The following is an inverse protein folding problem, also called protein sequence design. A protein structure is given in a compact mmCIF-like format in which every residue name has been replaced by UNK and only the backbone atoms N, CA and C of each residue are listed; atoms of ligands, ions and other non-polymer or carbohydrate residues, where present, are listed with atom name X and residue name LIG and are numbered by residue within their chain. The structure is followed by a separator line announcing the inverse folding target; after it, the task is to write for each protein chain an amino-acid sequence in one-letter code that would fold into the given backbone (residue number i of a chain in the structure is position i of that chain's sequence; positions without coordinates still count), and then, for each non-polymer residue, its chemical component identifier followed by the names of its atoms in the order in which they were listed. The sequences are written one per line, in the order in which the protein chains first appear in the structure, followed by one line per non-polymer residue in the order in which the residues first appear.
data_IF_733551805036
#
_entry.id   IF_733551805036
#
_cell.length_a   1.000
_cell.length_b   1.000
_cell.length_c   1.000
_cell.angle_alpha   90.00
_cell.angle_beta   90.00
_cell.angle_gamma   90.00
#
_symmetry.space_group_name_H-M   'P 1'
#
loop_
_entity.id
_entity.type
_entity.pdbx_description
1 polymer ?
#
# COMPACT_ATOMS: atom_id res chain seq x y z
N UNK A 1 -38.48 -7.43 -7.61
CA UNK A 1 -38.25 -6.00 -7.97
C UNK A 1 -36.78 -5.81 -7.36
N UNK A 2 -36.52 -4.94 -8.36
CA UNK A 2 -35.14 -4.68 -8.28
C UNK A 2 -34.89 -2.97 -7.18
N UNK A 3 -34.58 -3.62 -6.48
CA UNK A 3 -35.08 -1.74 -5.06
C UNK A 3 -33.93 -0.85 -5.28
N UNK A 4 -32.74 -1.38 -6.17
CA UNK A 4 -31.93 0.13 -6.86
C UNK A 4 -32.14 0.43 -7.72
N UNK A 5 -33.38 0.33 -8.69
CA UNK A 5 -33.76 1.05 -9.70
C UNK A 5 -35.06 1.98 -9.06
N UNK A 6 -35.26 2.10 -7.76
CA UNK A 6 -36.48 2.81 -7.22
C UNK A 6 -36.03 3.90 -6.49
N UNK A 7 -34.92 3.71 -5.97
CA UNK A 7 -34.02 5.21 -5.16
C UNK A 7 -32.49 4.93 -5.98
N UNK A 8 -32.42 5.57 -6.60
CA UNK A 8 -31.01 6.34 -7.45
C UNK A 8 -30.27 6.76 -6.34
N UNK A 9 -30.15 5.88 -5.76
CA UNK A 9 -28.22 5.80 -5.16
C UNK A 9 -27.32 6.30 -6.03
N UNK A 10 -27.04 7.52 -5.98
CA UNK A 10 -25.70 8.10 -6.74
C UNK A 10 -24.88 6.81 -5.93
N UNK A 11 -24.20 6.00 -6.73
CA UNK A 11 -22.82 5.04 -6.22
C UNK A 11 -22.38 6.69 -5.88
N UNK A 12 -21.61 6.36 -4.49
CA UNK A 12 -20.65 7.01 -4.05
C UNK A 12 -18.92 6.59 -4.64
N UNK A 13 -18.65 7.56 -5.43
CA UNK A 13 -17.46 6.99 -5.99
C UNK A 13 -16.26 7.02 -4.99
N UNK A 14 -15.47 6.75 -4.56
CA UNK A 14 -14.80 6.05 -3.37
C UNK A 14 -13.31 6.52 -4.32
N UNK A 15 -12.68 7.41 -3.67
CA UNK A 15 -11.29 7.54 -3.80
C UNK A 15 -10.39 6.87 -3.05
N UNK A 16 -9.36 5.72 -3.35
CA UNK A 16 -7.90 5.35 -2.66
C UNK A 16 -7.09 6.66 -2.76
N UNK A 17 -6.87 6.98 -1.58
CA UNK A 17 -5.83 7.74 -1.52
C UNK A 17 -4.62 7.47 -0.61
N UNK A 18 -3.72 7.11 -1.63
CA UNK A 18 -2.35 6.85 -0.75
C UNK A 18 -1.15 8.15 -0.71
N UNK A 19 -1.14 8.60 0.59
CA UNK A 19 0.28 9.55 1.01
C UNK A 19 0.61 8.97 1.53
N UNK A 20 2.33 8.61 0.18
CA UNK A 20 3.17 7.95 0.45
C UNK A 20 4.43 9.18 0.66
N UNK A 21 5.69 8.97 1.04
CA UNK A 21 6.67 10.33 1.55
C UNK A 21 7.64 11.37 0.24
N UNK A 22 7.04 10.15 -0.62
CA UNK A 22 7.56 10.85 -2.12
C UNK A 22 6.68 11.27 -2.96
N UNK A 23 5.76 11.07 -2.86
CA UNK A 23 4.26 10.57 -4.16
C UNK A 23 3.33 10.27 -3.60
N UNK A 24 2.24 11.57 -3.73
CA UNK A 24 0.63 11.28 -3.80
C UNK A 24 -0.04 10.37 -4.77
N UNK A 25 -0.63 9.59 -4.60
CA UNK A 25 -1.42 8.90 -5.68
C UNK A 25 -2.99 8.59 -5.51
N UNK A 26 -3.79 8.84 -6.33
CA UNK A 26 -4.97 8.64 -6.24
C UNK A 26 -5.67 7.70 -7.23
N UNK A 27 -6.55 6.89 -7.12
CA UNK A 27 -7.13 6.07 -7.98
C UNK A 27 -8.63 5.51 -7.70
N UNK A 28 -9.75 6.20 -9.00
CA UNK A 28 -10.99 6.21 -8.73
C UNK A 28 -11.45 4.52 -9.44
N UNK A 29 -12.14 3.86 -8.82
CA UNK A 29 -12.89 2.56 -9.42
C UNK A 29 -14.24 2.79 -9.15
N UNK A 30 -15.14 2.49 -10.48
CA UNK A 30 -16.11 2.08 -10.54
C UNK A 30 -16.56 0.28 -9.96
N UNK A 31 -17.25 -0.15 -9.68
CA UNK A 31 -17.96 -1.49 -9.77
C UNK A 31 -19.31 -1.49 -10.24
N UNK A 32 -19.22 -2.25 -11.27
CA UNK A 32 -20.51 -2.60 -11.87
C UNK A 32 -20.24 -4.26 -12.23
N UNK A 33 -21.60 -4.98 -12.41
CA UNK A 33 -22.10 -6.57 -12.55
C UNK A 33 -20.96 -7.11 -13.05
N UNK A 34 -19.88 -6.69 -14.02
CA UNK A 34 -18.53 -7.04 -14.68
C UNK A 34 -17.15 -7.35 -13.69
N UNK A 35 -17.43 -6.24 -12.55
CA UNK A 35 -16.50 -5.91 -11.84
C UNK A 35 -16.13 -4.46 -12.03
N UNK A 36 -14.93 -4.56 -11.33
CA UNK A 36 -13.77 -3.23 -11.04
C UNK A 36 -13.35 -2.36 -12.84
N UNK A 37 -13.64 -1.02 -12.75
CA UNK A 37 -13.73 -0.54 -14.10
C UNK A 37 -12.57 0.87 -13.52
N UNK A 38 -11.28 1.06 -13.87
CA UNK A 38 -10.74 2.18 -13.72
C UNK A 38 -11.65 3.63 -14.22
N UNK A 39 -11.45 4.73 -13.72
CA UNK A 39 -12.34 5.96 -13.81
C UNK A 39 -11.51 7.21 -13.83
N UNK A 40 -10.58 6.90 -12.91
CA UNK A 40 -9.52 8.03 -13.08
C UNK A 40 -8.19 7.34 -12.20
N UNK A 41 -7.26 7.85 -12.42
CA UNK A 41 -5.73 7.75 -11.39
C UNK A 41 -4.85 8.82 -11.79
N UNK A 42 -3.87 9.26 -11.12
CA UNK A 42 -3.20 10.65 -10.60
C UNK A 42 -2.00 9.79 -9.81
N UNK A 43 -0.69 10.51 -10.17
CA UNK A 43 0.50 10.21 -9.59
C UNK A 43 0.64 11.89 -9.41
N UNK A 44 1.57 12.53 -7.80
CA UNK A 44 1.98 13.82 -7.89
C UNK A 44 3.25 13.44 -7.09
N UNK A 45 4.25 14.03 -7.42
CA UNK A 45 5.53 13.84 -6.20
C UNK A 45 5.85 14.93 -5.29
N UNK A 46 6.04 14.41 -4.34
CA UNK A 46 6.10 15.57 -3.48
C UNK A 46 7.24 16.16 -3.21
N UNK A 47 7.13 17.83 -3.49
CA UNK A 47 8.90 18.48 -3.43
C UNK A 47 9.18 18.23 -2.53
N UNK A 48 10.52 18.59 -2.34
CA UNK A 48 11.36 18.67 -1.21
C UNK A 48 11.69 19.94 -0.95
N UNK A 49 11.35 20.69 0.36
CA UNK A 49 11.00 21.75 0.85
C UNK A 49 13.22 22.25 0.90
N UNK A 50 13.53 23.09 0.35
CA UNK A 50 14.42 23.88 -0.35
C UNK A 50 15.09 24.35 1.27
N UNK A 51 15.15 24.52 2.55
CA UNK A 51 15.04 24.86 3.60
C UNK A 51 15.72 24.45 4.38
N UNK A 52 17.60 23.84 4.42
CA UNK A 52 17.65 22.79 5.27
C UNK A 52 18.35 23.41 6.52
N UNK A 53 18.32 24.77 7.34
CA UNK A 53 18.35 25.43 8.37
C UNK A 53 17.38 25.35 8.98
N UNK A 54 15.88 25.15 8.82
CA UNK A 54 15.24 25.40 9.77
C UNK A 54 14.91 24.07 11.16
N UNK A 55 14.32 24.81 12.20
CA UNK A 55 13.81 23.93 12.94
C UNK A 55 13.15 22.72 12.87
N UNK A 56 13.23 21.91 13.56
CA UNK A 56 12.18 20.04 12.80
C UNK A 56 11.02 20.84 12.70
N UNK A 57 10.25 21.56 13.14
CA UNK A 57 9.14 22.01 13.19
C UNK A 57 8.52 22.99 12.17
N UNK A 58 9.62 23.77 11.74
CA UNK A 58 9.93 24.36 10.74
C UNK A 58 9.63 23.70 9.16
N UNK A 59 10.70 22.11 9.20
CA UNK A 59 10.78 21.44 8.29
C UNK A 59 9.35 20.84 8.12
N UNK A 60 8.86 20.11 9.11
CA UNK A 60 7.80 19.57 9.25
C UNK A 60 6.47 20.22 8.79
N UNK A 61 6.43 21.58 9.17
CA UNK A 61 5.62 22.27 8.44
C UNK A 61 5.68 22.54 7.25
N UNK A 62 6.70 22.69 6.69
CA UNK A 62 7.07 22.79 5.16
C UNK A 62 7.17 21.47 4.18
N UNK A 63 6.89 20.30 4.85
CA UNK A 63 7.03 19.05 4.31
C UNK A 63 4.88 19.30 3.98
N UNK A 64 4.16 19.29 5.42
CA UNK A 64 2.87 19.50 4.97
C UNK A 64 2.31 20.00 4.08
N UNK A 65 3.43 21.17 3.87
CA UNK A 65 2.53 22.20 3.09
C UNK A 65 2.99 21.85 1.70
N UNK A 66 3.97 21.24 1.00
CA UNK A 66 4.49 20.54 0.02
C UNK A 66 3.56 19.12 -0.31
N UNK A 67 2.82 18.49 0.87
CA UNK A 67 2.13 17.05 0.50
C UNK A 67 0.92 17.85 0.20
N UNK A 68 0.28 18.85 0.75
CA UNK A 68 -1.08 19.03 0.48
C UNK A 68 -1.04 20.06 -0.59
N UNK A 69 -0.09 20.65 -1.34
CA UNK A 69 0.17 20.40 -2.80
C UNK A 69 0.08 19.66 -3.63
N UNK A 70 0.76 18.60 -2.84
CA UNK A 70 0.99 17.52 -4.13
C UNK A 70 -0.16 16.74 -4.04
N UNK A 71 -1.20 16.51 -3.46
CA UNK A 71 -2.66 15.95 -3.05
C UNK A 71 -3.23 16.52 -4.39
N UNK A 72 -3.19 18.31 -4.12
CA UNK A 72 -3.94 19.08 -5.23
C UNK A 72 -3.95 19.32 -6.58
N UNK A 73 -2.49 18.72 -6.27
CA UNK A 73 -1.86 18.44 -7.64
C UNK A 73 -2.30 17.28 -8.50
N UNK A 74 -1.98 15.76 -7.33
CA UNK A 74 -2.91 14.87 -7.94
C UNK A 74 -3.53 14.35 -8.02
N UNK A 75 -5.12 15.03 -7.55
CA UNK A 75 -6.26 15.13 -7.85
C UNK A 75 -6.98 15.84 -9.13
N UNK A 76 -5.84 17.52 -9.39
CA UNK A 76 -5.84 18.13 -10.33
C UNK A 76 -5.82 17.18 -11.96
N UNK A 77 -4.70 16.52 -11.63
CA UNK A 77 -3.84 15.41 -13.12
C UNK A 77 -5.06 14.19 -13.31
N UNK A 78 -5.55 14.04 -12.13
CA UNK A 78 -6.82 12.80 -12.36
C UNK A 78 -7.62 13.50 -12.78
N UNK A 79 -8.08 14.59 -13.30
CA UNK A 79 -9.33 15.33 -14.18
C UNK A 79 -10.16 14.59 -13.74
N UNK A 80 -10.67 14.63 -12.15
CA UNK A 80 -11.87 14.50 -11.60
C UNK A 80 -12.68 15.50 -11.89
N UNK A 81 -13.67 15.07 -12.76
CA UNK A 81 -15.19 16.25 -12.54
C UNK A 81 -15.56 16.34 -11.43
N UNK A 82 -15.56 17.34 -10.45
CA UNK A 82 -16.36 18.22 -9.60
C UNK A 82 -17.53 18.60 -10.14
N UNK A 83 -18.63 18.38 -10.34
CA UNK A 83 -20.15 18.81 -10.65
C UNK A 83 -20.25 20.03 -10.08
N UNK A 84 -19.49 20.46 -8.94
CA UNK A 84 -19.88 21.63 -8.23
C UNK A 84 -18.34 22.21 -7.61
N UNK A 85 -17.59 23.21 -7.77
CA UNK A 85 -16.86 24.13 -7.14
C UNK A 85 -16.55 23.73 -5.71
N UNK A 86 -17.62 23.44 -5.27
CA UNK A 86 -17.61 23.31 -3.72
C UNK A 86 -17.79 21.36 -3.12
N UNK A 87 -18.04 20.94 -4.07
CA UNK A 87 -17.90 19.29 -4.06
C UNK A 87 -16.80 18.77 -2.97
N UNK A 88 -17.43 18.61 -2.03
CA UNK A 88 -16.10 17.63 -0.89
C UNK A 88 -16.07 16.36 -1.47
N UNK A 89 -15.38 15.50 -2.13
CA UNK A 89 -14.75 13.89 -2.68
C UNK A 89 -14.58 13.50 -1.04
N UNK A 90 -14.92 12.42 -1.11
CA UNK A 90 -14.81 10.88 -0.09
C UNK A 90 -13.57 10.31 -0.49
N UNK A 91 -12.73 10.05 0.61
CA UNK A 91 -11.76 9.18 0.46
C UNK A 91 -11.47 8.41 1.09
N UNK A 92 -10.18 7.14 0.74
CA UNK A 92 -10.21 6.05 1.87
C UNK A 92 -8.96 6.36 1.83
N UNK A 93 -8.35 6.48 2.75
CA UNK A 93 -6.51 7.03 3.12
C UNK A 93 -5.72 5.93 3.39
N UNK A 94 -4.77 5.44 2.90
CA UNK A 94 -4.10 4.23 3.78
C UNK A 94 -2.83 4.85 4.67
N UNK A 95 -2.73 3.98 5.82
CA UNK A 95 -1.90 3.93 6.62
C UNK A 95 -0.86 2.97 6.76
N UNK A 96 0.69 2.94 6.53
CA UNK A 96 1.97 2.07 7.03
C UNK A 96 2.90 2.57 7.70
N UNK A 97 3.87 1.70 8.11
CA UNK A 97 4.81 2.02 9.33
C UNK A 97 4.79 1.92 10.07
N UNK A 98 5.99 2.02 10.98
CA UNK A 98 6.50 1.81 12.45
C UNK A 98 5.07 2.00 13.37
N UNK A 99 4.23 2.89 13.12
CA UNK A 99 3.18 3.30 13.64
C UNK A 99 1.92 2.69 13.39
N UNK A 100 2.21 1.73 12.54
CA UNK A 100 0.72 0.66 12.50
C UNK A 100 1.06 -1.12 12.61
N UNK A 101 0.10 -1.57 13.60
CA UNK A 101 0.60 -3.32 13.60
C UNK A 101 -0.90 -3.59 13.36
N UNK A 102 -0.27 -5.01 12.72
CA UNK A 102 -1.43 -6.13 12.42
C UNK A 102 -0.83 -7.40 13.16
N UNK A 103 -2.27 -7.79 13.59
CA UNK A 103 -1.53 -9.20 14.55
C UNK A 103 -2.94 -9.83 14.28
N UNK A 104 -2.39 -11.06 14.37
CA UNK A 104 -3.77 -12.10 14.53
C UNK A 104 -4.15 -12.57 16.14
N UNK A 105 -5.25 -13.17 16.60
CA UNK A 105 -5.55 -13.49 17.61
C UNK A 105 -6.47 -14.49 17.56
N UNK A 106 -6.09 -15.37 18.51
CA UNK A 106 -7.03 -16.38 19.07
C UNK A 106 -7.44 -16.42 20.33
N UNK A 107 -8.79 -16.46 20.66
CA UNK A 107 -9.19 -16.70 22.30
C UNK A 107 -10.31 -17.86 22.50
N UNK A 108 -10.12 -18.66 23.70
CA UNK A 108 -11.23 -19.15 23.82
C UNK A 108 -12.70 -18.97 23.51
N UNK A 109 -14.14 -19.60 23.62
CA UNK A 109 -15.35 -19.34 23.47
C UNK A 109 -15.51 -17.92 24.05
N UNK A 110 -15.72 -16.34 23.75
CA UNK A 110 -16.12 -15.59 23.93
C UNK A 110 -17.69 -15.39 24.13
N UNK A 111 -18.53 -14.67 24.81
CA UNK A 111 -19.80 -13.80 24.17
C UNK A 111 -19.23 -12.88 23.76
N UNK A 112 -20.16 -12.27 22.81
CA UNK A 112 -19.57 -10.84 21.69
C UNK A 112 -19.54 -9.92 22.60
N UNK A 113 -19.65 -9.61 23.35
CA UNK A 113 -19.68 -8.30 23.94
C UNK A 113 -18.98 -8.24 24.81
N UNK A 114 -18.06 -9.16 25.25
CA UNK A 114 -16.56 -9.46 25.78
C UNK A 114 -15.52 -9.39 24.42
N UNK A 115 -14.98 -9.31 23.27
CA UNK A 115 -14.68 -9.82 22.26
C UNK A 115 -13.36 -8.40 22.48
N UNK A 116 -14.60 -7.36 21.85
CA UNK A 116 -13.73 -5.63 22.37
C UNK A 116 -12.54 -5.72 23.09
N UNK A 117 -13.19 -5.87 24.60
CA UNK A 117 -12.36 -5.78 26.00
C UNK A 117 -11.17 -6.95 25.73
N UNK A 118 -11.43 -7.93 25.20
CA UNK A 118 -10.17 -9.09 25.03
C UNK A 118 -9.30 -8.51 23.89
N UNK A 119 -9.49 -7.72 22.56
CA UNK A 119 -9.13 -7.40 21.54
C UNK A 119 -8.17 -6.18 22.28
N UNK A 120 -8.84 -5.20 23.15
CA UNK A 120 -7.89 -4.25 23.21
C UNK A 120 -6.58 -4.59 24.35
N UNK A 121 -7.07 -5.56 25.21
CA UNK A 121 -6.13 -5.87 26.12
C UNK A 121 -4.79 -6.61 25.22
N UNK A 122 -4.96 -7.58 23.97
CA UNK A 122 -4.20 -8.02 23.25
C UNK A 122 -3.45 -6.61 22.73
N UNK A 123 -4.36 -5.74 22.01
CA UNK A 123 -3.76 -5.03 21.45
C UNK A 123 -2.59 -4.44 21.85
N UNK A 124 -2.56 -3.94 23.55
CA UNK A 124 -2.01 -4.01 25.11
C UNK A 124 -0.66 -4.47 24.95
N UNK A 125 -0.56 -5.89 24.49
CA UNK A 125 0.14 -6.61 24.81
C UNK A 125 1.30 -6.88 23.52
N UNK A 126 0.95 -6.64 22.53
CA UNK A 126 1.40 -6.98 21.25
C UNK A 126 2.12 -5.89 20.32
N UNK A 127 1.00 -4.82 20.22
CA UNK A 127 1.42 -3.32 19.69
C UNK A 127 3.23 -3.00 20.00
N UNK A 128 3.78 -2.19 19.16
CA UNK A 128 4.73 -2.26 19.43
C UNK A 128 4.69 -0.57 19.69
N UNK A 129 3.58 -0.32 20.06
CA UNK A 129 3.61 1.66 20.56
C UNK A 129 2.34 1.02 21.76
N UNK A 130 2.27 2.39 22.31
CA UNK A 130 1.75 2.46 23.53
C UNK A 130 -0.19 2.56 22.81
N UNK A 131 -1.34 1.20 22.99
CA UNK A 131 -2.02 0.81 22.75
C UNK A 131 -2.91 2.04 23.33
N UNK A 132 -3.08 2.43 24.45
CA UNK A 132 -3.97 3.43 24.97
C UNK A 132 -3.68 5.20 23.93
N UNK A 133 -2.86 5.25 23.37
CA UNK A 133 -2.85 6.32 22.64
C UNK A 133 -2.66 6.07 20.90
N UNK A 134 -3.49 4.61 20.97
CA UNK A 134 -3.74 4.55 19.69
C UNK A 134 -5.69 3.92 19.29
N UNK A 135 -6.22 3.79 18.02
CA UNK A 135 -7.05 3.32 17.44
C UNK A 135 -6.55 2.37 17.62
N UNK A 136 -7.38 0.95 17.84
CA UNK A 136 -7.80 -0.62 17.53
C UNK A 136 -8.69 -0.93 16.58
N UNK A 137 -8.94 -1.14 15.27
CA UNK A 137 -9.90 -2.44 15.42
C UNK A 137 -9.76 -3.87 14.94
N UNK A 138 -10.91 -4.38 14.66
CA UNK A 138 -10.55 -5.93 14.61
C UNK A 138 -11.37 -6.23 13.98
N UNK A 139 -11.21 -7.98 12.86
CA UNK A 139 -12.38 -8.36 11.98
C UNK A 139 -11.94 -9.84 12.82
N UNK A 140 -13.17 -10.61 13.00
CA UNK A 140 -13.24 -12.06 13.26
C UNK A 140 -13.33 -12.36 11.86
N UNK A 141 -12.63 -13.68 11.52
CA UNK A 141 -12.83 -14.63 10.39
C UNK A 141 -13.51 -16.25 10.88
N UNK A 142 -14.26 -16.46 10.24
CA UNK A 142 -15.02 -17.47 10.53
C UNK A 142 -14.21 -18.65 10.61
N UNK A 143 -14.65 -19.16 11.79
CA UNK A 143 -13.87 -20.37 11.61
C UNK A 143 -15.04 -22.13 12.18
N UNK A 144 -15.19 -23.57 11.32
CA UNK A 144 -15.58 -24.27 12.12
C UNK A 144 -15.60 -24.50 13.41
N UNK A 145 -14.78 -23.45 14.49
CA UNK A 145 -14.69 -23.91 15.97
C UNK A 145 -15.56 -22.95 16.90
N UNK A 146 -15.70 -22.87 17.75
CA UNK A 146 -16.33 -22.40 19.10
C UNK A 146 -15.39 -21.36 19.49
N UNK A 147 -14.05 -21.40 19.46
CA UNK A 147 -12.96 -20.35 18.73
C UNK A 147 -12.88 -19.17 18.56
N UNK A 148 -13.12 -17.84 19.24
CA UNK A 148 -12.89 -16.24 18.16
C UNK A 148 -11.41 -16.35 17.95
N UNK A 149 -11.60 -16.68 16.70
CA UNK A 149 -10.29 -16.69 16.01
C UNK A 149 -10.14 -14.63 14.78
N UNK A 150 -9.27 -13.87 14.81
CA UNK A 150 -9.52 -12.60 13.94
C UNK A 150 -7.89 -12.21 14.08
N UNK A 151 -7.97 -10.92 13.35
CA UNK A 151 -6.73 -10.45 13.68
C UNK A 151 -7.12 -9.09 13.48
N UNK A 152 -6.55 -7.73 14.54
CA UNK A 152 -6.50 -6.87 15.09
C UNK A 152 -5.47 -6.14 14.19
N UNK A 153 -6.04 -4.39 13.79
CA UNK A 153 -5.41 -3.22 13.59
C UNK A 153 -4.91 -2.39 14.49
N UNK A 154 -4.16 -1.69 14.92
CA UNK A 154 -4.02 -0.83 15.63
C UNK A 154 -2.74 0.44 14.69
N UNK A 155 -3.57 1.22 15.15
CA UNK A 155 -2.83 2.20 14.53
C UNK A 155 -2.66 4.05 15.34
N UNK A 156 -1.58 4.23 15.85
CA UNK A 156 -1.30 5.84 16.46
C UNK A 156 -2.18 6.89 16.21
N UNK A 157 -2.99 7.39 17.45
CA UNK A 157 -3.37 8.43 17.20
C UNK A 157 -2.97 9.76 15.76
N UNK A 158 -1.81 10.33 16.59
CA UNK A 158 -0.82 10.96 15.58
C UNK A 158 -1.15 10.95 14.18
N UNK A 159 -0.85 9.77 13.75
CA UNK A 159 -0.67 9.26 12.42
C UNK A 159 -1.94 9.30 11.64
N UNK A 160 -3.13 9.00 12.60
CA UNK A 160 -4.48 8.89 11.94
C UNK A 160 -4.74 10.22 12.08
N UNK A 161 -4.78 11.58 12.70
CA UNK A 161 -4.54 12.76 13.06
C UNK A 161 -4.03 13.56 11.60
N UNK A 162 -3.05 13.25 12.03
CA UNK A 162 -1.93 13.79 10.61
C UNK A 162 -2.59 13.45 9.01
N UNK A 163 -2.35 12.52 8.88
CA UNK A 163 -3.30 12.35 7.52
C UNK A 163 -4.99 12.53 7.40
N UNK A 164 -5.50 12.86 8.21
CA UNK A 164 -6.88 13.04 8.18
C UNK A 164 -6.87 14.55 8.20
N UNK A 165 -5.73 15.40 8.54
CA UNK A 165 -5.48 17.13 8.45
C UNK A 165 -5.03 16.81 7.37
N UNK A 166 -4.07 16.32 6.50
CA UNK A 166 -3.78 16.34 5.10
C UNK A 166 -4.54 16.31 4.40
N UNK A 167 -5.81 15.17 4.14
CA UNK A 167 -6.80 15.25 3.23
C UNK A 167 -7.54 16.17 3.35
N UNK A 168 -7.88 16.57 4.51
CA UNK A 168 -8.77 17.88 4.90
C UNK A 168 -8.11 19.27 4.12
N UNK A 169 -7.04 19.71 4.87
CA UNK A 169 -6.28 20.53 3.89
C UNK A 169 -6.56 20.70 2.53
N UNK A 170 -6.52 19.37 1.76
CA UNK A 170 -6.67 19.62 0.55
C UNK A 170 -8.13 19.48 0.05
N UNK A 171 -8.97 19.61 0.82
CA UNK A 171 -10.43 20.09 0.81
C UNK A 171 -11.19 18.87 0.15
N UNK A 172 -10.52 17.82 0.90
CA UNK A 172 -10.79 16.16 0.86
C UNK A 172 -11.48 15.53 2.12
N UNK A 173 -12.50 14.83 2.12
CA UNK A 173 -13.00 13.80 3.18
C UNK A 173 -12.59 12.62 3.52
N UNK A 174 -11.67 12.33 4.50
CA UNK A 174 -11.26 11.09 4.83
C UNK A 174 -12.71 10.76 5.29
N UNK A 175 -12.91 9.52 4.98
CA UNK A 175 -14.11 8.52 5.12
C UNK A 175 -13.85 7.30 6.05
N UNK A 176 -12.92 6.79 5.45
CA UNK A 176 -11.82 5.50 6.12
C UNK A 176 -10.60 5.29 6.37
N UNK A 177 -9.73 4.64 7.23
CA UNK A 177 -8.29 5.00 6.99
C UNK A 177 -8.25 3.06 7.18
N UNK A 178 -7.26 2.52 6.11
CA UNK A 178 -6.89 1.12 6.19
C UNK A 178 -5.60 1.08 6.04
N UNK A 179 -5.16 -0.35 6.56
CA UNK A 179 -3.63 -0.15 6.19
C UNK A 179 -3.31 -0.66 5.04
N UNK A 180 -2.11 -0.15 4.28
CA UNK A 180 -2.12 -0.45 3.54
C UNK A 180 -1.28 -1.70 2.76
N UNK A 181 -1.41 -2.46 3.27
CA UNK A 181 -0.55 -4.73 3.53
C UNK A 181 -2.39 -4.85 2.88
N UNK A 182 -2.78 -4.60 4.22
CA UNK A 182 -4.29 -5.47 3.69
C UNK A 182 -4.94 -4.62 2.38
N UNK A 183 -4.76 -3.25 2.49
CA UNK A 183 -5.53 -2.49 1.15
C UNK A 183 -4.84 -3.39 0.07
N UNK A 184 -3.62 -4.07 -0.22
CA UNK A 184 -3.23 -4.76 -1.09
C UNK A 184 -3.20 -6.05 -1.54
N UNK A 185 -3.66 -6.99 0.11
CA UNK A 185 -4.31 -8.15 0.23
C UNK A 185 -5.51 -8.30 -0.23
N UNK A 186 -6.33 -6.93 -0.07
CA UNK A 186 -7.65 -6.68 -1.00
C UNK A 186 -7.65 -6.59 -2.36
N UNK A 187 -7.27 -5.67 -2.99
CA UNK A 187 -6.82 -5.77 -4.08
C UNK A 187 -6.71 -6.87 -5.16
N UNK A 188 -5.61 -8.03 -4.73
CA UNK A 188 -5.42 -9.07 -5.00
C UNK A 188 -6.23 -9.90 -5.38
N UNK A 189 -7.06 -10.25 -4.03
CA UNK A 189 -8.11 -11.16 -4.46
C UNK A 189 -9.54 -10.56 -4.82
N UNK A 190 -9.78 -9.17 -4.71
CA UNK A 190 -10.79 -9.06 -5.71
C UNK A 190 -10.28 -9.28 -7.56
N UNK A 191 -9.17 -9.41 -7.74
CA UNK A 191 -8.76 -9.05 -8.82
C UNK A 191 -8.53 -10.47 -9.25
N UNK A 192 -8.11 -11.49 -8.30
CA UNK A 192 -7.84 -13.25 -8.58
C UNK A 192 -8.78 -14.03 -8.28
N UNK A 193 -9.06 -13.83 -7.55
CA UNK A 193 -10.46 -14.80 -6.82
C UNK A 193 -11.64 -15.41 -8.08
N UNK A 194 -12.01 -14.90 -9.10
CA UNK A 194 -12.69 -15.25 -10.05
C UNK A 194 -12.35 -16.64 -11.01
N UNK A 195 -11.13 -16.80 -11.23
CA UNK A 195 -10.26 -17.85 -11.96
C UNK A 195 -9.15 -19.43 -11.23
N UNK A 196 -9.32 -18.71 -9.76
CA UNK A 196 -8.08 -19.50 -9.12
C UNK A 196 -9.13 -20.00 -8.07
N UNK A 197 -10.36 -20.34 -7.49
CA UNK A 197 -10.33 -20.78 -6.48
C UNK A 197 -10.27 -22.29 -6.65
N UNK A 198 -10.20 -23.10 -7.76
CA UNK A 198 -9.42 -24.33 -7.60
C UNK A 198 -7.86 -24.27 -7.31
N UNK A 199 -6.99 -23.41 -7.37
CA UNK A 199 -5.55 -23.33 -7.01
C UNK A 199 -5.35 -22.99 -5.19
N UNK A 200 -6.31 -23.38 -4.60
CA UNK A 200 -6.44 -22.49 -3.27
C UNK A 200 -5.80 -22.72 -2.37
N UNK A 201 -4.88 -23.90 -2.71
CA UNK A 201 -3.52 -24.08 -1.71
C UNK A 201 -2.34 -23.16 -1.90
N UNK A 202 -2.23 -22.28 -2.78
CA UNK A 202 -0.82 -21.15 -2.40
C UNK A 202 -1.30 -20.05 -1.89
N UNK A 203 -0.27 -20.07 -0.72
CA UNK A 203 -0.19 -18.77 -0.05
C UNK A 203 0.58 -17.49 -0.83
N UNK A 204 -0.31 -16.39 -0.93
CA UNK A 204 0.08 -15.11 -1.62
C UNK A 204 1.06 -13.99 -0.72
N UNK A 205 1.98 -13.64 -1.19
CA UNK A 205 2.45 -13.00 -0.64
C UNK A 205 3.11 -11.65 -1.96
N UNK A 206 2.85 -10.22 -1.10
CA UNK A 206 2.78 -9.29 -1.98
C UNK A 206 4.11 -8.46 -1.43
N UNK A 207 4.77 -7.80 -2.00
CA UNK A 207 5.66 -6.96 -2.20
C UNK A 207 5.75 -5.33 -2.34
N UNK A 208 5.13 -4.67 -1.75
CA UNK A 208 5.33 -3.21 -1.86
C UNK A 208 6.60 -2.25 -1.48
N UNK A 209 7.40 -2.09 -2.79
CA UNK A 209 8.68 -1.26 -2.11
C UNK A 209 8.08 0.63 -2.61
N UNK A 210 8.04 1.40 -1.38
CA UNK A 210 8.04 2.36 -1.79
C UNK A 210 9.42 3.19 -1.85
N UNK A 211 9.00 4.25 -0.87
CA UNK A 211 10.12 5.59 -1.14
C UNK A 211 11.16 5.56 0.34
N UNK A 212 10.08 5.05 1.21
CA UNK A 212 10.78 5.14 2.68
C UNK A 212 10.70 3.71 3.37
N UNK A 213 9.16 3.32 3.14
CA UNK A 213 8.73 1.77 3.95
C UNK A 213 8.80 1.02 2.60
N UNK A 214 9.07 -0.51 2.89
CA UNK A 214 8.76 -1.36 2.46
C UNK A 214 7.93 -2.18 3.31
N UNK A 215 6.62 -2.83 2.09
CA UNK A 215 5.54 -3.61 2.86
C UNK A 215 5.49 -5.03 2.56
N UNK A 216 5.82 -6.02 3.41
CA UNK A 216 5.56 -7.28 2.75
C UNK A 216 4.15 -7.45 3.47
N UNK A 217 3.58 -8.53 2.55
CA UNK A 217 1.97 -8.64 2.94
C UNK A 217 1.31 -9.99 2.45
N UNK A 218 1.49 -10.56 3.31
CA UNK A 218 0.80 -12.16 3.43
C UNK A 218 -0.50 -12.40 3.77
N UNK A 219 -1.57 -13.44 2.80
CA UNK A 219 -2.47 -14.19 3.06
C UNK A 219 -2.64 -15.27 2.88
N UNK A 220 -2.99 -15.72 4.37
CA UNK A 220 -2.60 -17.47 4.43
C UNK A 220 -4.12 -18.27 3.73
N UNK A 221 -3.98 -19.28 3.26
CA UNK A 221 -5.22 -20.20 3.40
C UNK A 221 -6.35 -20.18 4.37
N UNK A 222 -6.29 -19.52 5.41
CA UNK A 222 -7.11 -19.75 6.64
C UNK A 222 -7.67 -18.27 6.68
N UNK A 223 -6.95 -17.44 5.96
CA UNK A 223 -8.09 -16.01 5.91
C UNK A 223 -7.62 -15.21 6.58
N UNK A 224 -5.99 -15.51 7.56
CA UNK A 224 -5.14 -14.52 8.47
C UNK A 224 -4.37 -13.75 7.84
N UNK A 225 -4.36 -12.47 7.55
CA UNK A 225 -3.01 -11.84 7.00
C UNK A 225 -1.78 -11.41 8.17
N UNK A 226 -0.76 -11.72 6.95
CA UNK A 226 0.55 -11.12 7.58
C UNK A 226 0.92 -9.66 7.35
N UNK A 227 1.22 -8.92 8.33
CA UNK A 227 1.46 -7.75 7.20
C UNK A 227 3.06 -6.93 8.05
N UNK A 228 3.99 -7.12 7.51
CA UNK A 228 5.41 -6.10 8.34
C UNK A 228 5.83 -5.68 7.13
N UNK A 229 6.08 -4.18 8.21
CA UNK A 229 6.77 -2.69 7.37
C UNK A 229 8.30 -3.26 7.93
N UNK A 230 9.02 -2.93 7.03
CA UNK A 230 10.28 -1.64 7.14
C UNK A 230 10.03 -1.12 6.34
N UNK A 231 11.61 -0.39 7.20
CA UNK A 231 12.22 1.17 7.47
C UNK A 231 13.41 1.03 6.41
N UNK A 232 13.38 0.69 5.53
CA UNK A 232 14.51 0.27 4.37
C UNK A 232 13.58 0.16 3.00
N UNK A 233 13.73 1.34 2.08
CA UNK A 233 13.25 1.20 1.04
C UNK A 233 14.48 1.79 -0.43
N UNK A 234 13.35 2.54 -1.33
CA UNK A 234 13.81 2.83 -2.62
C UNK A 234 15.01 4.09 -2.08
N UNK A 235 14.39 5.19 -1.40
CA UNK A 235 15.61 6.16 -1.06
C UNK A 235 16.57 5.53 -0.28
N UNK A 236 16.76 5.04 0.68
CA UNK A 236 17.95 4.53 0.96
C UNK A 236 18.97 3.74 0.20
N UNK A 237 18.49 2.72 -0.51
CA UNK A 237 19.16 2.10 -2.16
C UNK A 237 19.48 3.39 -2.91
N UNK A 238 18.67 4.01 -3.20
CA UNK A 238 18.89 5.17 -3.89
C UNK A 238 20.60 6.11 -3.30
N UNK A 239 19.97 6.41 -1.99
CA UNK A 239 21.30 6.98 -1.35
C UNK A 239 22.35 6.37 -1.14
N UNK A 240 22.38 5.19 -1.24
CA UNK A 240 23.18 4.04 -0.92
C UNK A 240 24.44 3.88 -2.70
N UNK A 241 24.01 4.06 -3.50
CA UNK A 241 24.48 3.73 -4.96
C UNK A 241 24.60 5.33 -5.21
N UNK A 242 24.10 5.75 -4.62
CA UNK A 242 24.52 7.67 -4.97
C UNK A 242 26.11 7.99 -4.48
N UNK A 243 26.03 7.56 -3.21
CA UNK A 243 27.38 7.35 -2.03
C UNK A 243 28.71 6.65 -2.80
N UNK A 244 28.35 5.49 -3.57
CA UNK A 244 29.04 4.87 -3.81
C UNK A 244 29.85 5.17 -5.45
N UNK A 245 29.06 5.70 -6.28
CA UNK A 245 29.19 6.20 -7.39
C UNK A 245 29.16 7.20 -7.41
N UNK A 246 29.65 8.29 -6.25
CA UNK A 246 29.86 9.84 -6.52
C UNK A 246 29.01 10.88 -7.05
N UNK A 247 27.51 9.96 -7.01
CA UNK A 247 26.28 10.62 -8.04
C UNK A 247 25.56 11.09 -7.21
N UNK A 248 24.60 12.29 -7.31
CA UNK A 248 23.74 13.15 -6.93
C UNK A 248 22.62 11.29 -7.11
N UNK A 249 21.71 11.78 -5.88
CA UNK A 249 20.35 11.05 -5.84
C UNK A 249 19.33 10.91 -7.18
N UNK A 250 19.58 12.14 -7.71
CA UNK A 250 18.48 12.78 -8.96
C UNK A 250 19.48 12.13 -10.37
N UNK A 251 20.33 11.95 -10.35
CA UNK A 251 21.07 11.42 -11.13
C UNK A 251 20.54 9.87 -11.46
N UNK A 252 21.29 9.26 -10.27
CA UNK A 252 20.51 7.57 -10.00
C UNK A 252 19.09 7.73 -10.16
N UNK A 253 18.39 8.45 -9.65
CA UNK A 253 16.85 8.12 -9.92
C UNK A 253 16.88 8.34 -11.49
N UNK A 254 17.28 9.25 -12.23
CA UNK A 254 16.74 8.84 -13.70
C UNK A 254 17.37 7.73 -14.37
N UNK A 255 19.14 7.23 -13.85
CA UNK A 255 19.20 6.25 -14.23
C UNK A 255 18.49 4.80 -14.04
N UNK A 256 17.80 4.92 -12.96
CA UNK A 256 16.91 3.99 -12.53
C UNK A 256 15.71 3.46 -13.18
N UNK A 257 15.19 5.07 -13.80
CA UNK A 257 13.73 4.90 -14.44
C UNK A 257 14.07 5.19 -15.96
N UNK A 258 15.12 4.99 -16.39
CA UNK A 258 15.17 5.49 -17.70
C UNK A 258 15.41 4.24 -18.61
N UNK A 259 14.99 3.64 -20.01
CA UNK A 259 15.16 2.68 -20.11
C UNK A 259 16.10 2.38 -21.53
N UNK A 260 16.21 3.80 -21.99
CA UNK A 260 17.04 3.96 -22.85
C UNK A 260 18.61 4.06 -22.58
N UNK A 261 18.88 4.08 -21.14
CA UNK A 261 20.11 4.42 -20.76
C UNK A 261 20.76 3.20 -20.85
N UNK A 262 22.24 2.74 -21.34
CA UNK A 262 22.47 1.72 -21.01
C UNK A 262 23.50 1.58 -19.95
N UNK A 263 22.92 0.65 -18.70
CA UNK A 263 23.83 0.82 -17.43
C UNK A 263 25.08 -0.07 -17.61
N UNK A 264 25.88 0.92 -17.13
CA UNK A 264 27.36 0.30 -16.83
C UNK A 264 27.18 -0.82 -16.28
N UNK A 265 28.89 -1.89 -16.35
CA UNK A 265 28.60 -3.33 -15.58
C UNK A 265 28.65 -2.53 -14.37
N UNK A 266 29.35 -2.09 -13.69
CA UNK A 266 29.66 -1.34 -12.64
C UNK A 266 28.35 -0.84 -11.96
N UNK A 267 27.54 -0.27 -12.39
CA UNK A 267 26.18 0.29 -11.60
C UNK A 267 25.21 -0.69 -10.87
N UNK A 268 25.24 -2.56 -12.20
CA UNK A 268 24.34 -3.67 -11.56
C UNK A 268 25.21 -3.99 -10.29
N UNK A 269 26.13 -3.87 -10.06
CA UNK A 269 27.10 -4.04 -8.63
C UNK A 269 26.43 -3.36 -7.51
N UNK A 270 26.65 -1.97 -7.93
CA UNK A 270 25.98 -0.74 -7.22
C UNK A 270 24.27 -0.97 -6.48
N UNK A 271 23.75 -1.36 -7.38
CA UNK A 271 22.22 -1.80 -6.87
C UNK A 271 22.32 -2.83 -6.28
N UNK A 272 22.90 -4.02 -6.59
CA UNK A 272 22.81 -5.57 -5.89
C UNK A 272 23.07 -5.23 -4.36
N UNK A 273 24.27 -4.08 -4.16
CA UNK A 273 25.09 -3.78 -2.75
C UNK A 273 23.92 -3.36 -1.89
N UNK A 274 23.36 -2.26 -2.32
CA UNK A 274 22.62 -1.32 -2.29
C UNK A 274 21.09 -2.15 -1.91
N UNK A 275 20.61 -3.57 -2.42
CA UNK A 275 19.70 -4.03 -2.09
C UNK A 275 19.89 -5.03 -1.17
N UNK A 276 20.97 -5.39 -0.70
CA UNK A 276 21.28 -6.27 -0.04
C UNK A 276 20.77 -6.54 1.47
N UNK A 277 20.35 -5.38 1.94
CA UNK A 277 19.62 -5.39 3.25
C UNK A 277 18.33 -6.14 3.23
N UNK A 278 17.42 -5.12 2.07
CA UNK A 278 16.42 -5.36 1.43
C UNK A 278 15.89 -6.85 1.01
N UNK A 279 16.75 -7.48 0.49
CA UNK A 279 16.76 -8.80 -0.01
C UNK A 279 17.18 -9.78 1.49
N UNK A 280 17.58 -9.56 2.46
CA UNK A 280 17.63 -9.96 3.97
C UNK A 280 16.63 -10.17 4.41
N UNK A 281 16.40 -9.03 4.66
CA UNK A 281 15.10 -8.66 5.73
C UNK A 281 13.59 -9.23 5.00
N UNK A 282 13.41 -9.22 3.68
CA UNK A 282 12.36 -10.18 3.14
C UNK A 282 12.47 -11.76 3.05
N UNK A 283 13.88 -11.68 2.91
CA UNK A 283 13.87 -13.55 3.16
C UNK A 283 13.91 -14.23 4.67
N UNK A 284 14.11 -12.83 5.98
CA UNK A 284 13.98 -13.21 7.21
C UNK A 284 12.48 -13.13 7.07
N UNK A 285 12.14 -12.32 7.13
CA UNK A 285 10.37 -12.46 7.25
C UNK A 285 9.78 -13.40 6.72
N UNK A 286 9.75 -13.49 5.71
CA UNK A 286 9.68 -15.24 4.63
C UNK A 286 9.19 -16.24 5.85
N UNK A 287 10.95 -16.70 6.17
CA UNK A 287 11.33 -17.40 6.89
C UNK A 287 10.51 -17.75 8.09
N UNK A 288 10.56 -16.31 9.09
CA UNK A 288 9.63 -15.82 10.36
C UNK A 288 8.43 -16.76 9.86
N UNK A 289 7.50 -16.12 9.03
CA UNK A 289 6.05 -16.49 8.18
C UNK A 289 6.17 -18.35 8.23
N UNK A 290 7.09 -18.91 7.74
CA UNK A 290 6.58 -20.10 7.03
C UNK A 290 7.01 -20.73 8.89
N UNK A 291 7.38 -20.34 9.52
CA UNK A 291 7.71 -21.48 10.88
C UNK A 291 6.78 -21.08 11.58
N UNK A 292 6.10 -19.80 11.48
CA UNK A 292 4.79 -19.00 12.73
C UNK A 292 3.53 -20.19 12.21
N UNK A 293 3.21 -20.06 10.71
CA UNK A 293 1.93 -19.97 10.18
C UNK A 293 1.79 -21.47 10.08
N UNK A 294 2.93 -22.19 10.46
CA UNK A 294 3.56 -24.11 9.75
C UNK A 294 2.47 -23.99 8.29
N UNK A 295 2.49 -23.10 7.72
CA UNK A 295 2.01 -23.31 6.03
C UNK A 295 3.06 -23.67 4.78
N UNK A 296 2.65 -23.94 4.20
CA UNK A 296 3.81 -24.36 2.72
C UNK A 296 4.36 -22.55 2.64
N UNK A 297 5.66 -22.59 2.02
CA UNK A 297 6.67 -21.84 1.73
C UNK A 297 5.97 -20.74 0.54
N UNK A 298 6.24 -19.55 0.22
CA UNK A 298 5.67 -18.82 -0.69
C UNK A 298 6.39 -19.10 -1.74
N UNK A 299 5.80 -19.91 -2.25
CA UNK A 299 6.34 -20.10 -3.47
C UNK A 299 6.60 -18.86 -5.09
N UNK A 300 5.54 -17.68 -4.34
CA UNK A 300 5.18 -16.66 -5.67
C UNK A 300 5.48 -15.22 -4.82
N UNK A 301 6.18 -14.52 -5.13
CA UNK A 301 5.86 -13.01 -4.42
C UNK A 301 6.00 -11.95 -5.56
N UNK A 302 4.70 -11.74 -5.51
CA UNK A 302 3.90 -10.61 -6.18
C UNK A 302 4.60 -9.05 -5.75
N UNK A 303 5.59 -8.27 -6.88
CA UNK A 303 6.12 -7.12 -6.64
C UNK A 303 5.32 -5.62 -6.82
N UNK A 304 5.12 -4.67 -6.11
CA UNK A 304 4.84 -3.71 -6.48
C UNK A 304 5.38 -2.22 -5.49
N UNK A 305 4.79 -1.19 -6.16
CA UNK A 305 5.22 0.03 -5.77
C UNK A 305 6.10 0.54 -6.72
N UNK A 306 6.13 1.85 -6.03
CA UNK A 306 7.13 2.94 -6.83
C UNK A 306 8.68 2.65 -7.21
N UNK A 307 9.13 1.74 -6.14
CA UNK A 307 10.67 1.30 -6.61
C UNK A 307 10.71 0.12 -7.40
N UNK A 308 9.88 -0.69 -7.45
CA UNK A 308 9.26 -1.96 -8.21
C UNK A 308 9.48 -1.70 -9.56
N UNK A 309 9.28 -0.61 -10.26
CA UNK A 309 9.93 0.20 -11.41
C UNK A 309 11.12 0.48 -11.81
N UNK A 310 12.14 -0.18 -10.51
CA UNK A 310 13.82 0.55 -10.80
C UNK A 310 14.02 -0.31 -11.72
N UNK A 311 14.98 -0.02 -12.98
CA UNK A 311 15.66 -1.13 -14.08
C UNK A 311 16.47 -2.06 -13.34
N UNK A 312 16.32 -3.50 -13.50
CA UNK A 312 16.98 -4.43 -12.83
C UNK A 312 16.50 -4.92 -11.49
N UNK A 313 15.69 -4.57 -10.69
CA UNK A 313 15.26 -4.65 -9.56
C UNK A 313 14.63 -5.82 -9.52
N UNK A 314 13.22 -6.13 -9.85
CA UNK A 314 12.60 -6.98 -9.83
C UNK A 314 13.53 -8.55 -10.31
N UNK A 315 14.26 -8.32 -11.18
CA UNK A 315 15.00 -9.27 -11.91
C UNK A 315 16.17 -9.78 -10.83
N UNK A 316 16.74 -8.49 -10.32
CA UNK A 316 17.51 -9.05 -8.94
C UNK A 316 17.03 -9.86 -7.68
N UNK A 317 15.48 -9.29 -7.30
CA UNK A 317 15.35 -10.11 -6.45
C UNK A 317 14.65 -11.59 -6.73
N UNK A 318 14.54 -11.63 -8.01
CA UNK A 318 13.93 -13.38 -8.35
C UNK A 318 15.47 -14.37 -8.58
N UNK A 319 16.56 -13.11 -8.34
CA UNK A 319 17.79 -14.25 -8.57
C UNK A 319 18.33 -14.42 -7.35
N UNK A 320 17.68 -13.90 -6.61
CA UNK A 320 18.51 -13.70 -5.08
C UNK A 320 17.49 -14.18 -3.60
N UNK A 321 16.19 -14.37 -4.04
CA UNK A 321 14.93 -14.85 -3.39
C UNK A 321 14.67 -16.58 -4.14
N UNK A 322 14.30 -17.26 -2.72
CA UNK A 322 13.92 -18.79 -2.95
C UNK A 322 12.52 -18.56 -3.61
N UNK A 323 11.78 -17.55 -3.51
CA UNK A 323 10.35 -17.69 -4.27
C UNK A 323 10.87 -16.90 -5.95
N UNK A 324 9.62 -17.37 -6.43
CA UNK A 324 9.51 -16.68 -8.07
C UNK A 324 9.15 -15.25 -7.95
N UNK A 325 9.82 -14.41 -8.32
CA UNK A 325 9.52 -13.00 -8.33
C UNK A 325 8.57 -12.56 -9.35
N UNK A 326 7.73 -11.18 -9.49
CA UNK A 326 7.30 -11.20 -10.59
C UNK A 326 6.37 -9.42 -10.02
N UNK A 327 6.66 -8.89 -11.10
CA UNK A 327 6.14 -7.12 -10.91
C UNK A 327 4.91 -7.70 -11.17
N UNK A 328 4.18 -7.09 -10.61
CA UNK A 328 2.48 -6.92 -10.26
C UNK A 328 1.98 -5.19 -10.54
N UNK A 329 1.23 -5.28 -11.57
CA UNK A 329 0.37 -4.56 -12.34
C UNK A 329 -1.26 -4.50 -12.25
N UNK A 330 -1.43 -4.29 -10.58
CA UNK A 330 -3.61 -4.64 -10.57
C UNK A 330 -4.14 -4.30 -11.76
N UNK A 331 -3.76 -3.28 -12.78
CA UNK A 331 -4.86 -2.95 -13.54
C UNK A 331 -4.45 -3.77 -14.93
N UNK A 332 -3.62 -4.37 -15.07
CA UNK A 332 -4.05 -5.93 -16.15
C UNK A 332 -4.93 -6.27 -16.05
N UNK A 333 -6.18 -6.35 -14.92
CA UNK A 333 -6.94 -7.06 -14.88
C UNK A 333 -8.27 -6.25 -15.49
N UNK A 334 -7.89 -4.64 -14.81
CA UNK A 334 -9.02 -4.03 -14.46
C UNK A 334 -9.12 -3.17 -15.55
N UNK A 335 -10.34 -3.27 -16.39
CA UNK A 335 -10.69 -2.48 -17.83
C UNK A 335 -10.45 -0.86 -17.25
N UNK A 336 -10.26 0.28 -18.56
CA UNK A 336 -10.38 1.29 -18.29
C UNK A 336 -11.20 1.57 -19.47
N UNK A 337 -12.24 2.66 -19.02
CA UNK A 337 -13.33 3.23 -19.77
C UNK A 337 -12.83 4.75 -20.01
N UNK A 338 -11.65 5.26 -19.41
CA UNK A 338 -11.16 6.87 -19.16
C UNK A 338 -11.00 7.11 -20.75
N UNK A 339 -9.60 7.20 -21.68
CA UNK A 339 -8.79 7.33 -22.36
C UNK A 339 -7.56 6.52 -22.51
N UNK A 340 -7.20 6.19 -23.97
CA UNK A 340 -5.60 6.05 -24.62
C UNK A 340 -4.22 6.28 -23.39
N UNK A 341 -4.35 7.95 -22.95
CA UNK A 341 -3.66 8.32 -22.28
C UNK A 341 -3.30 7.91 -20.75
N UNK A 342 -4.80 7.41 -20.06
CA UNK A 342 -4.91 6.88 -19.06
C UNK A 342 -4.79 4.93 -19.06
N UNK A 343 -4.47 4.93 -20.19
CA UNK A 343 -4.36 3.50 -20.07
C UNK A 343 -2.46 3.38 -20.09
N UNK A 344 -1.73 3.84 -21.00
CA UNK A 344 -0.25 4.16 -20.46
C UNK A 344 0.03 4.36 -19.46
N UNK A 345 -0.65 5.59 -18.92
CA UNK A 345 -0.13 5.68 -17.54
C UNK A 345 0.01 4.85 -16.60
N UNK A 346 -1.57 3.64 -16.75
CA UNK A 346 -1.92 2.66 -15.85
C UNK A 346 -0.53 1.42 -16.25
N UNK A 347 -0.27 1.41 -17.27
CA UNK A 347 0.66 0.09 -17.85
C UNK A 347 1.76 0.35 -17.19
N UNK A 348 2.29 2.09 -17.78
CA UNK A 348 3.44 2.07 -17.10
C UNK A 348 4.27 2.44 -15.77
N UNK A 349 3.14 2.95 -15.07
CA UNK A 349 2.59 2.98 -13.67
C UNK A 349 1.93 2.65 -12.80
N UNK A 350 1.44 1.44 -13.10
CA UNK A 350 0.22 1.31 -12.16
C UNK A 350 1.09 -0.05 -11.11
N UNK A 351 2.27 -0.26 -11.25
CA UNK A 351 2.52 -1.09 -9.74
C UNK A 351 2.77 0.28 -8.73
N UNK A 352 3.14 1.39 -9.19
CA UNK A 352 3.33 2.30 -7.83
C UNK A 352 1.64 2.68 -7.38
N UNK A 353 0.65 2.23 -8.23
CA UNK A 353 -0.48 2.96 -7.80
C UNK A 353 -1.65 1.66 -7.32
N UNK A 354 -0.91 0.49 -6.77
CA UNK A 354 -1.35 -0.67 -6.15
C UNK A 354 -2.19 -0.52 -5.18
N UNK A 355 -1.19 0.32 -3.88
CA UNK A 355 -2.01 0.96 -2.64
C UNK A 355 -3.16 1.34 -3.10
N UNK A 356 -2.80 2.50 -3.63
CA UNK A 356 -4.65 3.48 -4.43
C UNK A 356 -5.52 2.55 -4.70
N UNK A 357 -5.20 1.70 -5.39
CA UNK A 357 -6.41 0.88 -5.93
C UNK A 357 -6.97 0.28 -4.96
N UNK A 358 -6.38 -1.01 -4.12
CA UNK A 358 -6.46 -1.05 -3.10
C UNK A 358 -7.63 -0.70 -2.34
N UNK A 359 -7.49 0.74 -1.79
CA UNK A 359 -7.80 1.60 -1.26
C UNK A 359 -9.43 1.85 -1.66
N UNK A 360 -9.18 2.29 -2.89
CA UNK A 360 -10.33 2.28 -3.72
C UNK A 360 -11.51 1.17 -4.13
N UNK A 361 -11.03 0.06 -3.79
CA UNK A 361 -11.36 -1.20 -3.62
C UNK A 361 -12.71 -1.28 -2.14
N UNK A 362 -12.23 -0.88 -0.87
CA UNK A 362 -12.78 -0.72 0.03
C UNK A 362 -14.24 -0.11 0.09
N UNK A 363 -15.43 -1.44 0.43
CA UNK A 363 -16.90 -1.10 0.23
C UNK A 363 -17.29 -0.73 1.20
N UNK A 364 -17.89 0.54 1.25
CA UNK A 364 -18.42 1.28 2.82
C UNK A 364 -19.59 1.40 2.68
#
# INVERSE_FOLDING_TARGET
MDWNRIFNLKQIEVLGLDIGSSAVKIVALHKDNAGYVVTTCGIAEIGVSKDGNGTQSAQQAGNNTNTVKAIRDCFALSKLRTKNRHEIKSVVCGVSGPEVAVRNFEFPPLPTEEIEGAVTLEASQVCPFNAADSTVDYQLIPNGNDKRRGFLVAATNTLITDKTRLAKAANLKCILMDVDGLALLNCFNNLVSEHKKAQAHQTTAILNVGASHTTLAIMNNNGQPFVRDTNYAGEDIIKQIAVENGMSTKTIKGILSNDSTTVEPGFHNSLEKACQKLISDVDETLRYYTAQSKSSNVEKLFVCGGFALAKGFVELLNNRLGAEVVLWNPFDKIPCNANEQLEDVLARTGPALAVAAGLAMRSI
#
